data_IF_609449022979
#
_entry.id   IF_609449022979
#
_cell.length_a   1.000
_cell.length_b   1.000
_cell.length_c   1.000
_cell.angle_alpha   90.00
_cell.angle_beta   90.00
_cell.angle_gamma   90.00
#
_symmetry.space_group_name_H-M   'P 1'
#
loop_
_entity.id
_entity.type
_entity.pdbx_description
1 polymer ?
#
# COMPACT_ATOMS: atom_id res chain seq x y z
N UNK A 1 53.08 8.83 18.13
CA UNK A 1 51.80 8.88 19.56
C UNK A 1 50.36 9.45 19.17
N UNK A 2 49.48 8.95 19.43
CA UNK A 2 47.63 9.06 19.67
C UNK A 2 47.67 10.84 19.21
N UNK A 3 46.69 10.83 18.57
CA UNK A 3 45.09 11.14 19.22
C UNK A 3 43.88 10.77 17.61
N UNK A 4 43.49 10.50 18.63
CA UNK A 4 41.44 10.12 17.45
C UNK A 4 41.23 11.44 17.62
N UNK A 5 39.88 11.79 16.93
CA UNK A 5 39.10 12.21 16.52
C UNK A 5 37.86 11.93 15.86
N UNK A 6 36.45 11.63 16.06
CA UNK A 6 35.76 10.59 14.89
C UNK A 6 34.42 11.81 15.10
N UNK A 7 33.67 11.76 14.35
CA UNK A 7 32.09 12.88 14.48
C UNK A 7 31.88 13.64 13.19
N UNK A 8 31.20 13.71 12.20
CA UNK A 8 29.61 12.87 12.43
C UNK A 8 29.63 13.50 11.12
N UNK A 9 27.98 12.97 10.24
CA UNK A 9 27.30 13.42 9.07
C UNK A 9 26.86 14.91 8.72
N UNK A 10 26.34 15.13 7.72
CA UNK A 10 25.24 15.82 7.69
C UNK A 10 24.36 15.91 5.88
N UNK A 11 23.27 14.88 6.04
CA UNK A 11 22.92 14.69 4.88
C UNK A 11 22.09 15.92 4.50
N UNK A 12 21.83 16.94 3.55
CA UNK A 12 21.07 17.71 2.76
C UNK A 12 19.73 17.66 2.53
N UNK A 13 19.03 17.45 2.84
CA UNK A 13 17.57 17.54 2.53
C UNK A 13 17.16 19.21 2.28
N UNK A 14 17.12 19.49 0.99
CA UNK A 14 16.99 20.89 0.60
C UNK A 14 15.38 20.91 0.34
N UNK A 15 14.49 21.53 1.37
CA UNK A 15 13.63 22.24 1.21
C UNK A 15 13.60 23.70 0.38
N UNK A 16 12.93 23.81 -0.53
CA UNK A 16 13.02 25.28 -1.14
C UNK A 16 12.00 26.08 -0.24
N UNK A 17 12.05 26.70 0.73
CA UNK A 17 11.34 27.91 0.83
C UNK A 17 11.90 29.45 -0.04
N UNK A 18 11.35 29.91 -0.38
CA UNK A 18 11.74 31.16 -0.82
C UNK A 18 11.43 32.75 0.21
N UNK A 19 12.33 33.41 0.19
CA UNK A 19 11.96 34.72 1.28
C UNK A 19 11.86 36.02 0.50
N UNK A 20 10.46 36.51 1.31
CA UNK A 20 9.82 38.14 0.69
C UNK A 20 9.04 38.36 1.53
N UNK A 21 10.32 39.42 2.26
CA UNK A 21 10.42 40.65 2.85
C UNK A 21 9.14 41.73 3.35
N UNK A 22 8.06 41.74 4.80
CA UNK A 22 8.64 42.72 5.41
C UNK A 22 8.01 43.89 5.59
N UNK A 23 7.32 44.32 6.64
CA UNK A 23 7.18 45.62 7.55
C UNK A 23 5.21 46.26 7.14
N UNK A 24 5.13 45.88 8.88
CA UNK A 24 4.50 47.43 9.45
C UNK A 24 2.65 47.95 9.18
N UNK A 25 2.04 48.00 9.95
CA UNK A 25 1.66 48.85 11.11
C UNK A 25 0.09 47.69 11.49
N UNK A 26 -0.05 48.13 13.40
CA UNK A 26 -1.41 47.89 13.96
C UNK A 26 -2.60 48.81 13.99
N UNK A 27 -3.50 48.87 13.35
CA UNK A 27 -4.78 49.10 13.57
C UNK A 27 -6.16 49.43 12.79
N UNK A 28 -7.43 49.45 13.69
CA UNK A 28 -8.45 49.45 13.48
C UNK A 28 -9.46 48.32 12.84
N UNK A 29 -10.50 48.07 13.53
CA UNK A 29 -11.57 47.60 13.47
C UNK A 29 -12.77 47.92 12.05
N UNK A 30 -12.61 46.78 11.50
CA UNK A 30 -14.53 46.65 10.93
C UNK A 30 -14.41 45.28 10.15
N UNK A 31 -15.59 44.76 10.58
CA UNK A 31 -15.89 43.50 9.47
C UNK A 31 -17.07 43.83 8.26
N UNK A 32 -16.41 42.83 7.36
CA UNK A 32 -17.55 42.53 6.37
C UNK A 32 -18.11 41.08 6.50
N UNK A 33 -19.05 40.84 6.82
CA UNK A 33 -19.72 39.58 5.93
C UNK A 33 -18.92 39.35 5.13
N UNK A 34 -18.51 37.88 4.99
CA UNK A 34 -17.85 37.11 3.90
C UNK A 34 -18.94 35.90 4.11
N UNK A 35 -19.99 35.77 3.36
CA UNK A 35 -20.41 34.06 3.09
C UNK A 35 -19.05 33.08 2.48
N UNK A 36 -18.70 32.42 3.13
CA UNK A 36 -17.51 31.23 2.55
C UNK A 36 -18.53 30.76 1.86
N UNK A 37 -18.17 30.02 0.50
CA UNK A 37 -18.65 28.65 0.09
C UNK A 37 -18.48 27.77 1.23
N UNK A 38 -19.52 26.92 1.59
CA UNK A 38 -19.04 25.79 2.69
C UNK A 38 -18.44 25.00 1.10
N UNK A 39 -16.99 24.66 0.50
CA UNK A 39 -16.47 23.56 -0.05
C UNK A 39 -17.54 22.49 0.43
N UNK A 40 -18.49 22.24 0.05
CA UNK A 40 -19.33 20.69 -0.01
C UNK A 40 -17.58 19.53 -0.18
N UNK A 41 -17.33 19.15 1.35
CA UNK A 41 -16.36 17.97 1.35
C UNK A 41 -16.76 16.83 0.80
N UNK A 42 -16.46 16.94 -0.94
CA UNK A 42 -16.70 15.75 -1.37
C UNK A 42 -15.81 14.72 -0.35
N UNK A 43 -16.97 13.94 -0.07
CA UNK A 43 -16.63 13.07 0.82
C UNK A 43 -16.07 11.46 -0.43
N UNK A 44 -14.58 10.92 -0.55
CA UNK A 44 -13.94 10.43 -1.14
C UNK A 44 -14.54 8.91 -0.50
N UNK A 45 -15.17 7.89 -0.96
CA UNK A 45 -15.48 6.15 -1.12
C UNK A 45 -13.97 5.41 -0.95
N UNK A 46 -13.84 4.64 0.08
CA UNK A 46 -12.93 3.65 0.26
C UNK A 46 -13.07 2.01 -0.11
N UNK A 47 -12.04 1.99 -0.93
CA UNK A 47 -12.20 0.81 -1.60
C UNK A 47 -11.79 -0.78 -0.76
N UNK A 48 -13.21 -1.33 -0.24
CA UNK A 48 -12.79 -2.78 0.61
C UNK A 48 -11.86 -3.64 -0.63
N UNK A 49 -11.11 -4.61 0.08
CA UNK A 49 -10.50 -6.04 -0.12
C UNK A 49 -11.01 -7.11 0.37
N UNK A 50 -11.39 -7.94 -0.78
CA UNK A 50 -11.49 -9.36 -0.39
C UNK A 50 -10.86 -10.24 0.21
N UNK A 51 -11.17 -11.39 0.96
CA UNK A 51 -10.52 -12.64 1.01
C UNK A 51 -11.40 -13.65 1.79
N UNK A 52 -10.89 -14.53 0.84
CA UNK A 52 -12.05 -16.38 0.86
C UNK A 52 -12.28 -16.43 2.47
N UNK A 53 -12.97 -17.00 2.71
CA UNK A 53 -13.09 -17.61 3.95
C UNK A 53 -13.21 -16.72 5.50
N UNK A 54 -13.49 -15.39 5.30
CA UNK A 54 -13.50 -14.65 6.28
C UNK A 54 -14.41 -14.52 6.71
N UNK A 55 -14.90 -14.76 8.27
CA UNK A 55 -16.09 -14.80 9.10
C UNK A 55 -16.10 -13.64 10.15
N UNK A 56 -15.01 -13.04 10.64
CA UNK A 56 -15.23 -11.86 11.25
C UNK A 56 -14.15 -10.68 10.99
N UNK A 57 -14.26 -9.96 11.89
CA UNK A 57 -12.98 -8.74 11.93
C UNK A 57 -11.53 -9.24 11.74
N UNK A 58 -10.53 -8.63 11.50
CA UNK A 58 -9.03 -9.19 12.05
C UNK A 58 -8.97 -8.22 13.12
N UNK A 59 -8.49 -9.31 13.80
CA UNK A 59 -7.86 -8.19 15.47
C UNK A 59 -6.47 -7.48 15.42
N UNK A 60 -6.38 -6.29 15.54
CA UNK A 60 -5.26 -5.63 15.59
C UNK A 60 -4.72 -5.34 17.03
N UNK A 61 -3.45 -6.14 17.77
CA UNK A 61 -2.94 -6.56 18.94
C UNK A 61 -2.15 -5.25 19.20
N UNK A 62 -1.84 -4.50 18.49
CA UNK A 62 -0.18 -3.19 18.81
C UNK A 62 -0.72 -2.04 18.03
N UNK A 63 0.00 -0.59 18.38
CA UNK A 63 -0.59 0.30 17.83
C UNK A 63 0.05 0.37 16.18
N UNK A 64 1.27 -0.23 16.67
CA UNK A 64 2.17 -0.44 15.75
C UNK A 64 1.21 -1.14 14.31
N UNK A 65 0.87 -2.43 14.49
CA UNK A 65 0.09 -3.00 13.42
C UNK A 65 -1.09 -2.35 12.54
N UNK A 66 -1.59 -1.75 13.97
CA UNK A 66 -2.75 -0.08 13.38
C UNK A 66 -2.06 0.85 12.26
N UNK A 67 -0.70 1.37 12.57
CA UNK A 67 -0.31 2.50 11.85
C UNK A 67 -0.06 1.29 10.33
N UNK A 68 0.53 0.03 10.60
CA UNK A 68 1.18 -0.79 9.66
C UNK A 68 -0.17 -0.21 8.38
N UNK A 69 -1.27 -1.17 9.23
CA UNK A 69 -2.60 -1.05 8.36
C UNK A 69 -2.94 0.37 7.37
N UNK A 70 -3.10 1.00 8.64
CA UNK A 70 -3.54 2.47 8.01
C UNK A 70 -3.26 3.81 7.10
N UNK A 71 -1.70 3.48 7.10
CA UNK A 71 -0.53 4.21 6.54
C UNK A 71 -0.89 3.91 4.81
N UNK A 72 -0.77 2.96 4.64
CA UNK A 72 -0.55 2.76 2.95
C UNK A 72 -1.74 2.39 2.03
N UNK A 73 -3.15 1.88 2.87
CA UNK A 73 -3.98 1.22 1.71
C UNK A 73 -5.51 1.91 2.28
N UNK A 74 -6.29 2.09 1.26
CA UNK A 74 -7.62 1.82 2.09
C UNK A 74 -8.10 0.35 3.43
N UNK A 75 -8.75 1.52 4.23
CA UNK A 75 -9.16 0.77 5.54
C UNK A 75 -9.94 0.52 6.17
N UNK A 76 -11.08 -0.28 6.95
CA UNK A 76 -12.31 0.37 7.64
C UNK A 76 -11.53 -0.45 9.09
N UNK A 77 -11.26 0.65 10.05
CA UNK A 77 -11.04 0.23 11.32
C UNK A 77 -12.32 0.18 12.19
N UNK A 78 -12.67 -0.71 13.03
CA UNK A 78 -13.48 -0.58 14.12
C UNK A 78 -12.89 -0.55 15.47
N UNK A 79 -13.15 0.56 15.87
CA UNK A 79 -12.37 0.78 17.59
C UNK A 79 -13.58 0.13 18.55
N UNK A 80 -13.49 -0.93 19.17
CA UNK A 80 -14.22 -1.60 20.32
C UNK A 80 -13.25 -1.41 21.76
N UNK A 81 -14.50 -1.74 22.57
CA UNK A 81 -13.96 -1.77 24.10
C UNK A 81 -14.54 -3.24 24.89
N UNK A 82 -13.47 -3.63 25.70
CA UNK A 82 -13.87 -4.93 26.21
C UNK A 82 -15.51 -4.69 27.14
N UNK A 83 -16.49 -5.63 27.25
CA UNK A 83 -17.53 -5.42 27.80
C UNK A 83 -18.56 -4.14 27.17
N UNK A 84 -18.58 -3.93 26.17
CA UNK A 84 -19.46 -2.76 25.70
C UNK A 84 -20.50 -3.62 24.85
N UNK A 85 -21.79 -3.14 25.62
CA UNK A 85 -22.94 -3.88 24.71
C UNK A 85 -22.98 -3.35 23.43
N UNK A 86 -22.96 -2.02 22.99
CA UNK A 86 -23.20 -1.72 22.05
C UNK A 86 -21.95 -2.33 20.71
N UNK A 87 -20.88 -2.34 21.32
CA UNK A 87 -19.95 -3.34 20.41
C UNK A 87 -19.98 -4.55 20.25
N UNK A 88 -20.80 -5.46 21.55
CA UNK A 88 -20.78 -6.57 21.22
C UNK A 88 -22.22 -6.75 19.94
N UNK A 89 -23.06 -5.69 19.74
CA UNK A 89 -24.04 -6.00 19.01
C UNK A 89 -23.63 -5.62 17.34
N UNK A 90 -22.82 -4.64 17.75
CA UNK A 90 -22.28 -4.30 15.74
C UNK A 90 -21.50 -5.70 15.85
N UNK A 91 -20.15 -5.92 16.68
CA UNK A 91 -19.26 -7.13 16.21
C UNK A 91 -20.47 -8.20 15.41
N UNK A 92 -21.97 -8.59 15.58
CA UNK A 92 -22.74 -9.72 14.87
C UNK A 92 -23.39 -8.93 13.45
N UNK A 93 -23.58 -7.50 13.08
CA UNK A 93 -23.80 -7.11 12.12
C UNK A 93 -22.24 -7.30 11.21
N UNK A 94 -21.35 -6.54 11.74
CA UNK A 94 -20.17 -6.89 10.74
C UNK A 94 -19.61 -8.20 10.68
N UNK A 95 -19.91 -9.47 11.52
CA UNK A 95 -19.45 -10.67 10.93
C UNK A 95 -20.51 -10.74 9.78
N UNK A 96 -21.78 -10.67 9.72
CA UNK A 96 -22.52 -10.55 9.19
C UNK A 96 -22.52 -10.16 7.23
N UNK A 97 -21.84 -9.31 7.34
CA UNK A 97 -22.08 -8.23 6.74
C UNK A 97 -20.61 -8.46 6.01
N UNK A 98 -19.48 -9.06 6.78
CA UNK A 98 -18.63 -9.73 6.45
C UNK A 98 -18.43 -11.08 5.70
N UNK A 99 -19.33 -12.07 6.22
CA UNK A 99 -19.77 -13.03 5.65
C UNK A 99 -20.36 -13.20 4.29
N UNK A 100 -21.32 -12.09 3.83
CA UNK A 100 -21.93 -12.01 2.93
C UNK A 100 -21.07 -11.33 1.86
N UNK A 101 -20.10 -10.20 2.07
CA UNK A 101 -19.45 -9.79 1.34
C UNK A 101 -18.05 -10.20 1.11
N UNK A 102 -17.32 -11.20 2.22
CA UNK A 102 -16.11 -11.83 2.11
C UNK A 102 -14.87 -10.37 2.20
N UNK A 103 -15.43 -9.34 2.82
CA UNK A 103 -14.71 -8.25 2.75
C UNK A 103 -13.48 -7.86 4.53
N UNK A 104 -12.57 -7.24 3.94
CA UNK A 104 -11.75 -7.12 5.31
C UNK A 104 -12.03 -6.00 6.28
N UNK A 105 -12.35 -5.97 7.41
CA UNK A 105 -12.49 -4.87 7.81
C UNK A 105 -11.54 -5.17 9.37
N UNK A 106 -10.75 -4.29 9.82
CA UNK A 106 -10.15 -4.09 10.97
C UNK A 106 -10.44 -4.50 11.87
N UNK A 107 -10.43 -4.66 13.23
CA UNK A 107 -10.92 -3.93 14.73
C UNK A 107 -9.63 -3.98 15.54
N UNK A 108 -9.67 -3.16 16.34
CA UNK A 108 -8.89 -2.37 17.35
C UNK A 108 -8.87 -2.08 18.65
N UNK A 109 -9.16 -2.73 20.01
CA UNK A 109 -9.30 -2.04 20.95
C UNK A 109 -8.83 -0.77 21.29
N UNK A 110 -9.59 0.18 21.96
CA UNK A 110 -9.05 1.30 22.75
C UNK A 110 -8.36 1.88 23.37
N UNK A 111 -7.72 0.51 24.15
CA UNK A 111 -6.19 1.08 24.53
C UNK A 111 -5.02 1.15 23.68
N UNK A 112 -5.03 -0.41 23.04
CA UNK A 112 -4.44 0.21 21.48
C UNK A 112 -4.07 0.78 20.68
N UNK A 113 -6.26 1.41 20.17
CA UNK A 113 -6.20 2.65 19.54
C UNK A 113 -5.17 4.11 20.09
N UNK A 114 -5.48 4.35 21.65
CA UNK A 114 -5.38 5.35 22.20
C UNK A 114 -3.77 5.46 22.53
N UNK A 115 -2.86 4.54 22.42
CA UNK A 115 -1.12 4.49 22.32
C UNK A 115 -0.96 4.84 20.59
N UNK A 116 -1.97 4.32 19.78
CA UNK A 116 -1.11 5.00 18.64
C UNK A 116 -1.57 6.36 17.90
N UNK A 117 -2.84 6.92 19.06
CA UNK A 117 -3.63 8.27 18.93
C UNK A 117 -2.55 9.28 19.44
N UNK A 118 -2.14 8.95 20.80
CA UNK A 118 -0.79 9.78 21.60
C UNK A 118 0.59 9.68 21.33
N UNK A 119 0.83 8.57 19.99
CA UNK A 119 2.23 8.72 19.65
C UNK A 119 2.51 10.20 18.75
N UNK A 120 4.23 10.39 18.85
CA UNK A 120 4.40 11.57 18.33
C UNK A 120 3.96 11.19 16.80
N UNK A 121 4.31 10.33 15.99
CA UNK A 121 3.92 10.56 14.39
C UNK A 121 2.47 11.30 14.17
N UNK A 122 1.71 11.05 14.96
CA UNK A 122 -0.02 12.06 14.92
C UNK A 122 -0.10 12.70 15.14
N UNK A 123 1.22 13.61 15.39
CA UNK A 123 1.09 14.92 15.71
C UNK A 123 1.99 15.77 15.21
N UNK A 124 2.90 15.33 14.37
CA UNK A 124 3.99 15.64 13.63
C UNK A 124 4.09 15.02 12.27
N UNK A 125 4.40 15.62 11.25
CA UNK A 125 5.25 15.33 9.69
C UNK A 125 4.33 14.72 9.05
N UNK A 126 4.15 13.58 8.31
CA UNK A 126 3.49 13.17 6.88
C UNK A 126 1.95 12.28 7.61
N UNK A 127 2.28 11.90 8.90
CA UNK A 127 0.78 11.26 9.49
C UNK A 127 0.16 12.01 10.40
N UNK A 128 0.80 13.22 10.46
CA UNK A 128 -0.11 13.97 11.59
C UNK A 128 -1.42 13.94 11.13
N UNK A 129 -2.77 14.02 12.11
CA UNK A 129 -3.92 13.53 12.63
C UNK A 129 -4.14 12.35 11.57
N UNK A 130 -3.62 11.17 11.46
CA UNK A 130 -3.71 9.80 11.27
C UNK A 130 -4.59 9.30 12.03
N UNK A 131 -4.86 10.12 13.27
CA UNK A 131 -5.42 8.80 14.46
C UNK A 131 -6.18 9.78 15.28
N UNK A 132 -7.61 10.10 14.90
CA UNK A 132 -8.40 11.45 15.40
C UNK A 132 -8.84 10.75 16.92
N UNK A 133 -9.45 11.74 17.72
CA UNK A 133 -10.13 11.55 18.95
C UNK A 133 -10.99 10.79 18.87
N UNK A 134 -11.12 9.71 19.50
CA UNK A 134 -12.27 8.33 19.56
C UNK A 134 -12.23 8.74 21.04
N UNK A 135 -13.95 9.13 21.23
CA UNK A 135 -14.59 9.50 22.59
C UNK A 135 -15.33 8.58 23.18
N UNK A 136 -16.30 7.63 22.20
CA UNK A 136 -17.06 6.84 22.69
C UNK A 136 -16.87 5.16 21.11
N UNK A 137 -17.00 4.14 22.13
CA UNK A 137 -16.86 3.17 20.85
C UNK A 137 -18.26 2.15 21.39
N UNK A 138 -18.65 1.36 19.90
CA UNK A 138 -17.81 1.75 18.85
C UNK A 138 -17.85 2.51 18.11
N UNK A 139 -16.77 2.91 17.39
CA UNK A 139 -16.42 3.78 16.40
C UNK A 139 -15.59 3.15 15.42
N UNK A 140 -16.49 3.37 13.77
CA UNK A 140 -15.66 3.05 12.51
C UNK A 140 -14.72 4.54 12.08
N UNK A 141 -13.65 4.29 11.53
CA UNK A 141 -12.86 5.17 10.96
C UNK A 141 -12.20 4.57 9.27
N UNK A 142 -12.34 5.21 8.95
CA UNK A 142 -12.29 4.97 7.10
C UNK A 142 -10.85 6.08 6.81
N UNK A 143 -9.79 4.93 6.16
CA UNK A 143 -9.06 5.27 5.89
C UNK A 143 -8.98 5.27 4.28
N UNK A 144 -8.59 6.39 3.29
CA UNK A 144 -8.06 6.41 1.69
C UNK A 144 -6.81 6.34 1.77
N UNK A 145 -6.26 5.61 0.75
CA UNK A 145 -5.12 5.70 0.53
C UNK A 145 -3.74 6.02 1.68
N UNK A 146 -4.21 5.41 2.86
CA UNK A 146 -2.98 5.98 4.17
C UNK A 146 -3.16 6.97 4.60
N UNK A 147 -4.73 7.55 3.93
CA UNK A 147 -5.19 9.01 5.17
C UNK A 147 -6.14 8.58 6.02
N UNK A 148 -6.91 9.50 7.29
CA UNK A 148 -7.65 9.19 7.78
C UNK A 148 -9.05 10.31 7.01
N UNK A 149 -9.91 9.81 6.22
CA UNK A 149 -11.32 10.04 5.92
C UNK A 149 -12.32 10.35 6.90
N UNK A 150 -12.85 9.78 7.03
CA UNK A 150 -13.86 9.53 7.55
C UNK A 150 -13.98 8.77 9.22
N UNK A 151 -14.85 9.70 9.46
CA UNK A 151 -15.43 8.92 11.41
C UNK A 151 -16.94 8.76 11.65
N UNK A 152 -17.06 7.63 12.09
CA UNK A 152 -18.87 7.09 12.23
C UNK A 152 -18.77 6.64 13.80
N UNK A 153 -19.89 7.03 14.15
CA UNK A 153 -19.95 6.72 15.97
C UNK A 153 -20.90 4.94 16.08
N UNK A 154 -20.41 4.27 15.77
CA UNK A 154 -21.86 3.21 15.81
C UNK A 154 -22.59 3.54 17.32
N UNK A 155 -24.01 3.18 16.86
CA UNK A 155 -25.16 3.08 17.79
C UNK A 155 -25.94 2.09 18.29
N UNK A 156 -25.84 1.18 17.30
CA UNK A 156 -26.92 -0.27 17.32
C UNK A 156 -26.81 -0.59 18.99
N UNK A 157 -28.13 -0.61 19.74
CA UNK A 157 -27.99 -1.15 21.35
C UNK A 157 -28.43 -2.33 21.13
N UNK A 158 -29.85 -2.60 20.21
CA UNK A 158 -30.53 -3.70 20.53
C UNK A 158 -30.97 -4.69 19.58
N UNK A 159 -30.76 -5.71 19.78
CA UNK A 159 -31.15 -7.00 18.45
C UNK A 159 -29.94 -6.91 16.81
N UNK A 160 -29.45 -7.29 16.94
CA UNK A 160 -28.40 -7.79 15.29
C UNK A 160 -29.62 -8.36 14.04
N UNK A 161 -30.65 -9.18 14.82
CA UNK A 161 -31.47 -9.97 14.41
C UNK A 161 -32.40 -9.31 14.07
N UNK A 162 -32.49 -7.79 13.96
CA UNK A 162 -33.17 -6.96 13.26
C UNK A 162 -33.06 -6.79 11.69
N UNK A 163 -33.50 -7.13 10.59
CA UNK A 163 -32.88 -6.61 9.45
C UNK A 163 -33.10 -5.15 8.95
N UNK A 164 -34.20 -4.16 9.83
CA UNK A 164 -34.13 -2.90 9.25
C UNK A 164 -32.84 -2.48 9.89
N UNK A 165 -32.21 -2.94 11.22
CA UNK A 165 -31.17 -2.61 11.97
C UNK A 165 -29.98 -2.95 10.60
N UNK A 166 -30.05 -4.54 10.38
CA UNK A 166 -28.74 -4.51 8.99
C UNK A 166 -28.90 -3.80 8.30
N UNK A 167 -29.94 -3.60 7.56
CA UNK A 167 -30.24 -2.77 6.29
C UNK A 167 -29.63 -1.23 6.69
N UNK A 168 -29.67 -0.95 7.70
CA UNK A 168 -29.32 0.60 7.87
C UNK A 168 -27.60 0.79 8.03
N UNK A 169 -27.14 -0.65 8.75
CA UNK A 169 -25.94 -0.70 9.12
C UNK A 169 -25.10 -0.72 7.85
N UNK A 170 -25.77 -1.66 6.95
CA UNK A 170 -25.39 -1.98 5.36
C UNK A 170 -24.82 -0.45 4.65
N UNK A 171 -26.11 0.24 4.94
CA UNK A 171 -26.19 1.29 4.04
C UNK A 171 -25.16 2.32 4.65
N UNK A 172 -24.78 2.21 5.25
CA UNK A 172 -23.81 3.30 6.30
C UNK A 172 -22.60 2.82 5.78
N UNK A 173 -21.89 1.76 5.92
CA UNK A 173 -20.82 1.15 5.33
C UNK A 173 -20.86 1.12 3.99
N UNK A 174 -21.58 1.30 3.53
CA UNK A 174 -21.88 1.41 1.37
C UNK A 174 -21.86 2.85 1.37
N UNK A 175 -22.14 3.67 1.79
CA UNK A 175 -22.46 4.75 2.26
C UNK A 175 -20.72 6.09 2.00
N UNK A 176 -19.75 5.06 2.48
CA UNK A 176 -18.27 5.61 2.54
C UNK A 176 -17.73 4.71 2.07
N UNK A 177 -18.42 3.31 1.05
CA UNK A 177 -17.23 2.58 0.96
C UNK A 177 -17.62 1.83 -0.21
N UNK A 178 -16.97 1.18 -1.34
CA UNK A 178 -17.09 0.40 -2.02
C UNK A 178 -16.52 -0.80 -2.35
N UNK A 179 -17.05 -2.05 -2.52
CA UNK A 179 -16.25 -3.62 -2.35
C UNK A 179 -15.81 -3.50 -4.02
N UNK A 180 -14.31 -3.99 -3.78
CA UNK A 180 -13.54 -4.60 -5.51
C UNK A 180 -13.84 -5.70 -4.71
N UNK A 181 -13.31 -6.52 -6.25
CA UNK A 181 -13.18 -7.95 -6.44
C UNK A 181 -11.56 -8.16 -6.52
N UNK A 182 -11.15 -7.42 -5.47
CA UNK A 182 -9.39 -7.64 -5.27
C UNK A 182 -9.12 -8.80 -4.02
N UNK A 183 -9.31 -9.87 -4.09
CA UNK A 183 -8.50 -11.14 -3.24
C UNK A 183 -7.27 -11.11 -3.00
N UNK A 184 -7.27 -11.28 -1.47
CA UNK A 184 -6.16 -10.64 -0.89
C UNK A 184 -5.56 -12.45 -0.54
N UNK A 185 -3.98 -12.92 -0.78
CA UNK A 185 -3.82 -14.34 -1.12
C UNK A 185 -2.65 -14.21 0.69
N UNK A 186 -2.24 -12.82 1.01
CA UNK A 186 -1.60 -13.15 2.03
C UNK A 186 -2.35 -13.77 3.29
N UNK A 187 -1.49 -15.08 3.68
CA UNK A 187 -2.32 -15.40 4.86
C UNK A 187 -2.27 -14.65 5.96
N UNK A 188 -3.69 -14.17 6.95
CA UNK A 188 -3.57 -13.35 8.04
C UNK A 188 -3.84 -14.54 8.87
N UNK A 189 -2.68 -15.23 9.36
CA UNK A 189 -2.65 -16.08 10.33
C UNK A 189 -3.30 -15.35 11.50
N UNK A 190 -4.36 -15.64 12.01
CA UNK A 190 -4.74 -14.86 13.46
C UNK A 190 -4.79 -16.34 14.71
N UNK A 191 -4.38 -17.37 14.08
CA UNK A 191 -4.78 -18.81 15.62
C UNK A 191 -3.31 -19.22 15.85
N UNK A 192 -2.53 -18.75 15.50
CA UNK A 192 -1.21 -18.62 15.92
C UNK A 192 -0.99 -17.46 17.23
N UNK A 193 -2.00 -16.54 18.00
CA UNK A 193 -2.28 -15.80 18.61
C UNK A 193 -2.47 -16.16 20.12
N UNK A 194 -1.52 -16.94 20.69
CA UNK A 194 -1.19 -16.94 22.09
C UNK A 194 -0.03 -16.95 22.41
N UNK A 195 0.14 -15.87 23.28
CA UNK A 195 1.36 -15.30 23.50
C UNK A 195 2.60 -15.20 22.07
N UNK A 196 2.71 -14.22 21.92
CA UNK A 196 4.22 -13.55 21.83
C UNK A 196 3.78 -11.80 21.08
N UNK A 197 4.00 -10.90 21.55
CA UNK A 197 4.45 -9.60 21.31
C UNK A 197 5.32 -9.31 19.92
N UNK A 198 4.63 -8.77 19.31
CA UNK A 198 5.15 -8.57 17.88
C UNK A 198 5.84 -7.56 17.73
N UNK A 199 7.25 -7.44 17.61
CA UNK A 199 7.80 -6.31 17.10
C UNK A 199 8.84 -6.39 15.74
N UNK A 200 8.86 -4.82 15.82
CA UNK A 200 9.25 -4.53 14.55
C UNK A 200 10.51 -5.28 14.10
N UNK A 201 11.28 -5.23 13.17
CA UNK A 201 12.66 -4.99 12.79
C UNK A 201 13.30 -3.78 13.12
N UNK A 202 13.16 -3.37 14.60
CA UNK A 202 14.47 -3.06 15.36
C UNK A 202 15.68 -3.59 14.64
N UNK A 203 17.11 -3.07 14.58
CA UNK A 203 18.40 -3.60 14.49
C UNK A 203 18.66 -4.73 15.19
N UNK A 204 18.08 -5.47 16.20
CA UNK A 204 18.47 -6.11 16.94
C UNK A 204 17.54 -7.60 17.46
N UNK A 205 16.89 -8.05 16.38
CA UNK A 205 15.85 -9.11 16.74
C UNK A 205 16.36 -10.55 15.85
N UNK A 206 15.91 -11.60 16.61
CA UNK A 206 16.73 -12.99 16.26
C UNK A 206 16.66 -13.45 14.79
N UNK A 207 16.62 -14.11 14.17
CA UNK A 207 16.37 -14.82 12.63
C UNK A 207 14.97 -15.53 12.76
N UNK A 208 15.04 -16.17 13.75
CA UNK A 208 13.69 -17.13 14.23
C UNK A 208 12.70 -16.28 14.48
N UNK A 209 12.35 -15.48 14.85
CA UNK A 209 11.72 -14.23 15.93
C UNK A 209 11.31 -13.69 14.15
N UNK A 210 11.94 -13.34 13.98
CA UNK A 210 11.80 -12.70 12.45
C UNK A 210 10.66 -13.45 11.18
N UNK A 211 11.30 -14.43 10.85
CA UNK A 211 10.47 -15.62 10.30
C UNK A 211 9.21 -15.88 10.59
N UNK A 212 9.04 -15.74 12.26
CA UNK A 212 7.67 -16.25 12.80
C UNK A 212 6.66 -15.04 12.96
N UNK A 213 7.18 -13.75 11.94
CA UNK A 213 6.64 -12.16 12.49
C UNK A 213 5.56 -12.35 10.91
N UNK A 214 4.64 -13.09 10.94
CA UNK A 214 3.86 -12.95 9.76
C UNK A 214 2.98 -12.43 9.89
N UNK A 215 3.11 -10.45 10.20
CA UNK A 215 2.41 -10.01 10.13
C UNK A 215 1.56 -9.30 8.85
N UNK A 216 2.28 -9.51 7.65
CA UNK A 216 1.84 -9.48 6.11
C UNK A 216 2.49 -10.45 4.60
N UNK A 217 2.77 -11.97 5.07
CA UNK A 217 2.66 -13.05 4.41
C UNK A 217 4.06 -13.31 4.20
N UNK A 218 5.34 -13.76 5.04
CA UNK A 218 5.99 -14.67 4.46
C UNK A 218 5.30 -16.01 4.06
N UNK A 219 3.88 -16.61 4.24
CA UNK A 219 3.49 -17.60 4.40
C UNK A 219 2.66 -17.77 2.87
N UNK A 220 2.88 -18.29 1.87
CA UNK A 220 2.13 -18.51 0.70
C UNK A 220 1.22 -19.80 0.49
N UNK A 221 1.02 -20.27 1.98
CA UNK A 221 -0.31 -21.34 1.88
C UNK A 221 -1.41 -20.96 1.10
N UNK A 222 -2.22 -19.83 1.12
CA UNK A 222 -3.25 -19.18 0.33
C UNK A 222 -3.00 -18.95 -1.09
N UNK A 223 -1.78 -18.73 -1.21
CA UNK A 223 -1.06 -18.60 -2.61
C UNK A 223 -0.70 -19.80 -3.33
N UNK A 224 0.03 -20.52 -2.77
CA UNK A 224 0.02 -22.01 -3.20
C UNK A 224 -1.18 -22.69 -3.46
N UNK A 225 -2.14 -22.83 -2.69
CA UNK A 225 -3.53 -23.24 -2.97
C UNK A 225 -4.40 -22.94 -4.59
N UNK A 226 -4.34 -21.18 -4.41
CA UNK A 226 -4.73 -20.63 -5.29
C UNK A 226 -4.45 -21.06 -6.85
N UNK A 227 -2.95 -21.26 -6.88
CA UNK A 227 -1.96 -21.32 -8.21
C UNK A 227 -2.51 -23.20 -8.48
N UNK A 228 -2.70 -24.13 -7.21
CA UNK A 228 -2.77 -25.58 -7.46
C UNK A 228 -4.30 -25.22 -7.72
N UNK A 229 -5.48 -24.48 -7.67
CA UNK A 229 -6.42 -24.81 -8.49
C UNK A 229 -6.69 -24.64 -9.79
N UNK A 230 -6.97 -25.83 -10.46
CA UNK A 230 -6.98 -26.03 -12.31
C UNK A 230 -8.20 -24.35 -12.68
N UNK A 231 -8.17 -23.48 -11.99
CA UNK A 231 -8.86 -22.23 -13.12
C UNK A 231 -7.82 -21.66 -13.54
N UNK A 232 -7.74 -20.87 -14.82
CA UNK A 232 -7.28 -19.59 -15.16
C UNK A 232 -7.24 -19.29 -13.55
N UNK A 233 -6.27 -17.79 -13.36
CA UNK A 233 -6.58 -17.08 -12.07
C UNK A 233 -4.79 -15.67 -12.28
N UNK A 234 -5.00 -14.46 -12.25
CA UNK A 234 -3.98 -13.55 -12.21
C UNK A 234 -4.04 -13.13 -10.93
N UNK A 235 -3.23 -13.22 -10.58
CA UNK A 235 -2.32 -12.62 -9.37
C UNK A 235 -1.68 -11.72 -9.24
N UNK A 236 -1.69 -10.27 -8.74
CA UNK A 236 -1.02 -9.48 -8.69
C UNK A 236 0.10 -9.23 -7.51
N UNK A 237 0.96 -9.06 -7.88
CA UNK A 237 2.40 -8.70 -7.13
C UNK A 237 2.38 -7.88 -6.54
N UNK A 238 2.53 -7.12 -5.24
CA UNK A 238 2.43 -6.07 -5.66
C UNK A 238 3.50 -5.89 -3.84
N UNK A 239 3.93 -4.15 -3.68
CA UNK A 239 4.47 -3.76 -2.26
C UNK A 239 4.19 -2.69 -2.34
N UNK A 240 3.20 -2.50 -0.85
CA UNK A 240 2.65 -1.41 -0.35
C UNK A 240 3.09 -0.05 0.07
N UNK A 241 4.46 0.03 -0.24
CA UNK A 241 5.19 0.92 -0.30
C UNK A 241 6.01 1.49 -1.53
N UNK A 242 5.52 1.10 -2.64
CA UNK A 242 6.41 1.11 -3.94
C UNK A 242 5.08 1.85 -4.18
N UNK A 243 6.11 3.27 -5.19
CA UNK A 243 5.09 4.10 -5.73
C UNK A 243 4.79 3.85 -6.92
N UNK A 244 5.19 2.70 -7.58
CA UNK A 244 4.95 2.16 -8.99
C UNK A 244 3.40 1.15 -8.66
N UNK A 245 3.17 0.78 -7.45
CA UNK A 245 2.16 0.14 -7.42
C UNK A 245 0.97 0.78 -6.84
N UNK A 246 1.07 1.88 -6.70
CA UNK A 246 0.34 3.28 -6.28
C UNK A 246 -0.07 3.72 -7.42
N UNK A 247 0.85 3.88 -8.16
CA UNK A 247 0.31 4.49 -9.85
C UNK A 247 -0.16 3.37 -10.48
N UNK A 248 0.02 2.05 -10.48
CA UNK A 248 -0.92 1.37 -11.00
C UNK A 248 -2.31 1.48 -10.62
N UNK A 249 -2.32 1.49 -9.43
CA UNK A 249 -3.51 1.33 -8.62
C UNK A 249 -4.90 2.31 -9.37
N UNK A 250 -3.81 4.13 -9.03
CA UNK A 250 -4.73 4.73 -9.15
C UNK A 250 -4.79 4.96 -11.04
N UNK A 251 -4.06 4.51 -11.77
CA UNK A 251 -4.08 4.69 -13.61
C UNK A 251 -5.00 3.75 -14.43
N UNK A 252 -4.69 2.74 -13.34
CA UNK A 252 -5.44 1.09 -14.25
C UNK A 252 -6.59 0.43 -13.61
N UNK A 253 -6.24 0.32 -12.39
CA UNK A 253 -7.07 -0.55 -11.07
C UNK A 253 -8.49 -0.47 -11.04
N UNK A 254 -8.19 0.87 -11.00
CA UNK A 254 -9.51 1.89 -10.23
C UNK A 254 -10.64 1.96 -11.04
N UNK A 255 -9.99 2.69 -12.36
CA UNK A 255 -11.15 2.76 -13.63
C UNK A 255 -11.34 1.20 -13.93
N UNK A 256 -10.10 0.09 -14.41
CA UNK A 256 -10.80 -1.01 -15.18
C UNK A 256 -12.14 -1.51 -13.91
N UNK A 257 -12.06 -1.71 -12.45
CA UNK A 257 -12.60 -2.61 -11.29
C UNK A 257 -14.15 -1.53 -11.38
N UNK A 258 -14.16 0.01 -11.88
CA UNK A 258 -15.61 0.77 -12.20
C UNK A 258 -15.93 0.05 -13.07
N UNK A 259 -15.42 -0.16 -14.25
CA UNK A 259 -15.62 -0.75 -15.42
C UNK A 259 -15.99 -2.04 -15.68
N UNK A 260 -15.63 -2.91 -14.95
CA UNK A 260 -15.95 -4.30 -14.91
C UNK A 260 -15.68 -4.93 -13.67
N UNK A 261 -16.71 -4.67 -12.89
CA UNK A 261 -16.74 -4.69 -11.27
C UNK A 261 -17.30 -6.09 -11.23
N UNK A 262 -17.25 -7.07 -12.39
CA UNK A 262 -17.63 -8.55 -12.14
C UNK A 262 -16.25 -9.38 -12.00
N UNK A 263 -15.18 -8.80 -12.90
CA UNK A 263 -13.71 -9.40 -13.07
C UNK A 263 -13.06 -9.39 -11.76
N UNK A 264 -12.30 -10.30 -11.41
CA UNK A 264 -12.02 -10.93 -10.54
C UNK A 264 -10.46 -10.97 -10.42
N UNK A 265 -9.42 -9.80 -9.55
CA UNK A 265 -7.93 -10.40 -9.71
C UNK A 265 -8.02 -10.75 -8.16
N UNK A 266 -6.47 -11.52 -7.86
CA UNK A 266 -6.20 -11.70 -6.65
C UNK A 266 -5.05 -10.69 -6.58
N UNK A 267 -4.52 -10.78 -5.18
CA UNK A 267 -3.24 -10.05 -5.17
C UNK A 267 -2.52 -10.66 -3.96
N UNK A 268 -0.96 -10.68 -3.99
CA UNK A 268 -0.40 -10.61 -3.02
C UNK A 268 0.59 -9.75 -2.49
N UNK A 269 0.92 -9.03 -1.22
CA UNK A 269 1.41 -8.28 -0.72
C UNK A 269 3.11 -8.86 -0.58
N UNK A 270 4.07 -8.11 -1.07
CA UNK A 270 5.55 -8.75 -0.76
C UNK A 270 6.59 -8.21 0.42
N UNK A 271 5.68 -7.13 1.14
CA UNK A 271 5.96 -6.02 2.09
C UNK A 271 7.16 -6.93 2.89
N UNK A 272 6.99 -8.22 3.39
CA UNK A 272 7.90 -8.85 4.24
C UNK A 272 9.48 -8.73 3.68
N UNK A 273 9.40 -9.20 2.36
CA UNK A 273 10.29 -9.58 1.69
C UNK A 273 11.39 -8.34 1.24
N UNK A 274 10.43 -7.20 0.98
CA UNK A 274 11.33 -6.21 0.79
C UNK A 274 11.75 -5.28 1.45
N UNK A 275 11.02 -5.80 3.05
CA UNK A 275 11.44 -4.94 4.48
C UNK A 275 13.02 -5.68 4.87
N UNK A 276 12.89 -7.12 4.68
CA UNK A 276 14.24 -7.63 5.49
C UNK A 276 15.41 -7.75 4.09
N UNK A 277 15.29 -7.38 2.61
CA UNK A 277 16.10 -7.00 1.63
C UNK A 277 16.79 -5.73 2.04
N UNK A 278 16.03 -5.07 2.44
CA UNK A 278 16.56 -3.64 3.14
C UNK A 278 17.23 -3.24 4.13
N UNK A 279 17.63 -4.53 5.03
CA UNK A 279 17.99 -4.32 6.61
C UNK A 279 19.06 -3.65 6.17
N UNK A 280 19.57 -2.98 7.05
CA UNK A 280 21.12 -2.32 7.45
C UNK A 280 22.29 -3.39 7.57
N UNK A 281 21.69 -4.41 8.80
CA UNK A 281 22.40 -5.25 8.92
C UNK A 281 22.59 -6.51 7.85
N UNK A 282 24.14 -6.90 7.27
CA UNK A 282 24.53 -7.17 5.95
C UNK A 282 24.10 -8.88 6.01
N UNK A 283 23.86 -9.55 7.67
CA UNK A 283 23.32 -10.90 7.31
C UNK A 283 21.81 -11.17 7.20
N UNK A 284 21.12 -9.96 7.52
CA UNK A 284 19.87 -10.01 7.84
C UNK A 284 19.67 -9.68 5.98
N UNK A 285 20.16 -8.66 5.67
CA UNK A 285 19.94 -7.96 4.02
C UNK A 285 20.36 -9.58 3.55
N UNK A 286 20.94 -9.94 3.47
CA UNK A 286 21.53 -11.54 2.69
C UNK A 286 20.65 -12.77 2.67
N UNK A 287 20.07 -12.71 3.75
CA UNK A 287 18.39 -13.24 3.84
C UNK A 287 17.57 -13.21 3.09
N UNK A 288 17.18 -11.85 3.30
CA UNK A 288 16.40 -11.27 2.78
C UNK A 288 16.20 -11.46 1.09
N UNK A 289 17.69 -10.79 0.60
CA UNK A 289 18.05 -11.29 -0.84
C UNK A 289 17.74 -12.37 -1.21
N UNK A 290 18.14 -13.50 -0.39
CA UNK A 290 18.52 -15.40 -0.93
C UNK A 290 16.47 -15.66 -0.83
N UNK A 291 16.18 -14.98 0.18
CA UNK A 291 14.59 -15.27 0.59
C UNK A 291 13.61 -14.79 -0.75
N UNK A 292 13.81 -13.12 -1.54
CA UNK A 292 13.14 -12.54 -2.39
C UNK A 292 13.90 -13.34 -3.62
N UNK A 293 14.85 -13.84 -4.42
CA UNK A 293 15.30 -14.18 -5.08
C UNK A 293 14.50 -15.94 -5.21
N UNK A 294 14.26 -16.46 -4.02
CA UNK A 294 13.99 -18.02 -4.43
C UNK A 294 12.23 -17.55 -4.57
N UNK A 295 11.72 -16.37 -4.26
CA UNK A 295 10.16 -16.67 -4.16
C UNK A 295 9.99 -15.77 -5.52
N UNK A 296 10.81 -15.10 -6.17
CA UNK A 296 10.71 -14.41 -6.99
C UNK A 296 10.82 -15.60 -8.48
N UNK A 297 11.78 -16.50 -8.10
CA UNK A 297 11.73 -17.66 -8.76
C UNK A 297 10.59 -18.44 -8.79
N UNK A 298 10.13 -18.77 -7.47
CA UNK A 298 9.26 -19.74 -7.49
C UNK A 298 7.89 -19.58 -8.12
N UNK A 299 7.53 -18.06 -8.31
CA UNK A 299 6.32 -17.23 -8.60
C UNK A 299 6.59 -16.78 -9.94
N UNK A 300 7.69 -16.57 -10.76
CA UNK A 300 7.98 -16.01 -11.97
C UNK A 300 7.88 -14.41 -11.70
N UNK A 301 8.31 -13.63 -11.10
CA UNK A 301 8.39 -12.43 -10.82
C UNK A 301 9.83 -12.04 -12.08
N UNK A 302 9.67 -12.44 -12.67
CA UNK A 302 11.00 -11.95 -13.65
C UNK A 302 11.46 -13.03 -15.15
N UNK A 303 11.56 -12.18 -15.90
CA UNK A 303 11.54 -12.86 -17.29
C UNK A 303 13.26 -12.73 -17.40
N UNK A 304 13.54 -14.44 -17.93
CA UNK A 304 15.19 -14.46 -18.54
C UNK A 304 15.41 -13.81 -19.53
N UNK A 305 14.81 -12.82 -20.39
CA UNK A 305 15.04 -12.09 -21.18
C UNK A 305 15.86 -10.76 -20.56
N UNK A 306 14.78 -10.33 -19.36
CA UNK A 306 15.18 -8.71 -18.70
C UNK A 306 15.02 -8.90 -17.51
N UNK A 307 16.20 -10.17 -17.23
CA UNK A 307 16.23 -10.37 -15.07
C UNK A 307 17.42 -9.48 -14.56
N UNK A 308 16.79 -8.56 -13.37
CA UNK A 308 17.77 -7.92 -12.85
C UNK A 308 18.42 -8.89 -11.66
N UNK A 309 19.96 -8.51 -11.11
CA UNK A 309 20.65 -9.23 -10.33
C UNK A 309 20.97 -8.39 -9.26
N UNK A 310 20.39 -8.57 -7.95
CA UNK A 310 21.09 -8.14 -6.89
C UNK A 310 22.42 -7.97 -6.27
N UNK A 311 22.85 -7.76 -5.62
CA UNK A 311 24.00 -7.16 -5.02
C UNK A 311 24.93 -8.41 -4.68
N UNK A 312 24.12 -9.70 -4.28
CA UNK A 312 24.48 -11.22 -4.17
C UNK A 312 24.54 -11.80 -5.30
N UNK A 313 24.18 -11.08 -7.05
CA UNK A 313 24.19 -11.62 -8.05
C UNK A 313 22.88 -12.39 -8.31
N UNK A 314 22.02 -12.73 -7.49
CA UNK A 314 21.16 -13.52 -7.56
C UNK A 314 19.86 -13.12 -8.02
N UNK A 315 19.12 -13.24 -8.89
CA UNK A 315 17.61 -13.32 -9.54
C UNK A 315 16.87 -12.50 -9.08
N UNK A 316 16.48 -11.33 -9.14
CA UNK A 316 15.87 -10.04 -7.92
C UNK A 316 14.37 -9.73 -9.50
N UNK A 317 13.36 -10.59 -8.50
CA UNK A 317 11.66 -9.54 -9.45
C UNK A 317 11.85 -8.70 -9.23
N UNK A 318 10.78 -8.39 -10.40
CA UNK A 318 9.96 -7.23 -10.03
C UNK A 318 8.84 -6.92 -9.09
N UNK A 319 8.14 -5.51 -8.98
CA UNK A 319 6.68 -5.66 -8.33
C UNK A 319 6.39 -3.78 -8.35
N UNK A 320 5.37 -3.51 -8.95
CA UNK A 320 3.78 -4.56 -9.35
C UNK A 320 3.92 -5.38 -10.67
N UNK A 321 4.16 -6.91 -10.31
CA UNK A 321 3.93 -7.73 -11.49
C UNK A 321 2.36 -8.46 -11.33
N UNK A 322 1.66 -8.54 -12.36
CA UNK A 322 0.44 -9.60 -12.77
C UNK A 322 1.37 -10.83 -12.90
N UNK A 323 0.81 -11.70 -12.48
CA UNK A 323 1.16 -13.15 -13.30
C UNK A 323 0.05 -14.20 -13.53
N UNK A 324 -0.31 -15.06 -14.58
CA UNK A 324 -1.57 -15.24 -14.45
C UNK A 324 -1.12 -17.07 -14.81
N UNK A 325 -1.78 -17.78 -14.15
CA UNK A 325 -1.31 -18.88 -13.88
C UNK A 325 -3.15 -19.72 -14.66
N UNK A 326 -2.81 -21.46 -15.32
CA UNK A 326 -3.86 -21.87 -15.39
C UNK A 326 -3.19 -23.34 -15.77
N UNK A 327 -4.16 -24.13 -14.86
CA UNK A 327 -3.62 -25.63 -14.23
C UNK A 327 -2.61 -25.87 -13.61
N UNK A 328 -2.55 -24.93 -12.92
CA UNK A 328 -1.48 -25.23 -11.65
C UNK A 328 0.14 -24.76 -12.46
N UNK A 329 0.10 -24.00 -13.46
CA UNK A 329 1.20 -23.72 -14.62
C UNK A 329 1.21 -22.35 -14.74
N UNK A 330 2.31 -21.98 -14.74
CA UNK A 330 2.46 -20.24 -14.98
C UNK A 330 2.18 -19.81 -16.57
N UNK A 331 1.16 -19.25 -17.28
CA UNK A 331 1.50 -19.32 -18.42
C UNK A 331 1.92 -17.50 -19.09
N UNK A 332 1.53 -16.78 -18.45
CA UNK A 332 2.14 -15.32 -18.43
C UNK A 332 2.35 -13.98 -17.48
N UNK A 333 3.81 -13.13 -17.83
CA UNK A 333 3.67 -12.44 -16.53
C UNK A 333 3.42 -10.97 -17.08
N UNK A 334 2.86 -10.06 -16.54
CA UNK A 334 2.95 -8.33 -16.77
C UNK A 334 3.81 -7.51 -15.91
N UNK A 335 4.46 -6.96 -15.92
CA UNK A 335 5.07 -5.95 -15.09
C UNK A 335 5.19 -4.61 -15.50
N UNK A 336 4.52 -3.40 -14.43
CA UNK A 336 4.06 -2.12 -14.71
C UNK A 336 5.32 -1.56 -14.37
N UNK A 337 5.92 -0.61 -14.83
CA UNK A 337 6.53 0.49 -14.47
C UNK A 337 8.00 -0.31 -13.50
N UNK A 338 8.66 -0.26 -14.96
CA UNK A 338 10.22 -0.88 -14.60
C UNK A 338 11.48 -0.44 -14.82
N UNK A 339 11.57 0.70 -15.51
CA UNK A 339 12.37 2.05 -16.75
C UNK A 339 13.35 2.11 -15.68
N UNK A 340 14.57 1.97 -15.49
CA UNK A 340 15.98 2.21 -14.76
C UNK A 340 17.09 2.57 -15.92
N UNK A 341 17.55 3.43 -15.22
CA UNK A 341 19.26 4.06 -15.38
C UNK A 341 19.15 5.31 -16.51
N UNK A 342 18.51 5.99 -16.63
CA UNK A 342 18.22 6.35 -17.59
C UNK A 342 19.77 7.28 -18.09
N UNK A 343 20.55 7.61 -19.25
CA UNK A 343 21.65 7.42 -20.02
C UNK A 343 21.57 9.07 -20.82
N UNK A 344 22.50 9.53 -21.12
CA UNK A 344 22.70 10.81 -22.06
C UNK A 344 22.85 10.01 -23.09
N UNK A 345 22.46 10.19 -24.37
CA UNK A 345 22.66 9.96 -25.74
C UNK A 345 23.51 10.80 -26.34
N UNK A 346 24.25 10.27 -27.25
CA UNK A 346 25.56 11.11 -27.68
C UNK A 346 24.72 12.69 -28.83
N UNK A 347 23.33 12.59 -29.05
CA UNK A 347 22.55 13.82 -29.63
C UNK A 347 22.04 14.54 -28.22
N UNK A 348 22.15 13.93 -26.88
CA UNK A 348 22.16 15.00 -25.97
C UNK A 348 20.53 14.76 -25.39
N UNK A 349 19.59 13.67 -25.79
CA UNK A 349 18.27 13.14 -25.29
C UNK A 349 18.72 12.22 -24.36
N UNK A 350 17.57 11.74 -23.64
CA UNK A 350 18.09 11.03 -22.63
C UNK A 350 17.02 9.10 -23.01
N UNK A 351 17.62 8.46 -22.44
CA UNK A 351 17.41 7.16 -22.94
C UNK A 351 17.34 6.47 -21.37
N UNK A 352 16.58 4.99 -21.84
CA UNK A 352 16.63 3.67 -21.01
C UNK A 352 17.66 2.92 -20.97
N UNK A 353 18.61 2.23 -20.17
CA UNK A 353 19.47 1.49 -20.56
C UNK A 353 18.69 -0.33 -19.99
N UNK A 354 17.61 0.31 -19.49
CA UNK A 354 17.06 -0.85 -18.78
C UNK A 354 15.78 -1.21 -18.70
N UNK A 355 14.67 -1.94 -19.31
CA UNK A 355 13.33 -1.46 -19.16
C UNK A 355 12.82 -2.95 -19.04
N UNK A 356 11.62 -3.43 -18.58
CA UNK A 356 10.95 -4.59 -19.47
C UNK A 356 10.57 -4.61 -20.51
N UNK A 357 9.99 -3.59 -21.21
CA UNK A 357 9.27 -3.88 -22.13
C UNK A 357 10.41 -3.04 -23.55
N UNK A 358 10.70 -3.82 -24.28
CA UNK A 358 12.14 -3.16 -25.33
C UNK A 358 11.22 -1.97 -25.84
N UNK A 359 10.11 -1.57 -26.14
CA UNK A 359 9.40 -0.38 -26.68
C UNK A 359 9.86 0.93 -25.90
N UNK A 360 9.73 0.74 -24.78
CA UNK A 360 10.77 1.72 -23.89
C UNK A 360 12.25 1.87 -23.73
N UNK A 361 12.73 1.03 -24.21
CA UNK A 361 14.13 1.28 -24.41
C UNK A 361 14.62 2.02 -25.62
N UNK A 362 13.69 2.15 -26.68
CA UNK A 362 13.92 2.27 -27.57
C UNK A 362 13.09 4.20 -28.22
N UNK A 363 12.29 4.72 -26.02
CA UNK A 363 12.22 5.96 -26.31
C UNK A 363 13.51 6.85 -25.89
N UNK A 364 13.28 7.61 -26.61
CA UNK A 364 13.84 9.17 -26.20
C UNK A 364 13.71 10.30 -25.82
N UNK A 365 14.01 11.58 -25.03
CA UNK A 365 13.38 12.60 -24.24
C UNK A 365 13.63 13.29 -25.94
N UNK A 366 12.38 14.39 -25.56
CA UNK A 366 12.31 15.74 -26.53
C UNK A 366 13.81 16.98 -26.49
N UNK A 367 13.65 17.14 -25.13
CA UNK A 367 14.61 17.91 -24.17
C UNK A 367 15.78 17.61 -24.11
N UNK A 368 16.80 18.14 -25.17
CA UNK A 368 18.25 17.90 -24.69
C UNK A 368 18.70 18.14 -23.91
N UNK A 369 19.97 17.76 -23.45
CA UNK A 369 20.41 17.92 -22.34
C UNK A 369 22.10 18.33 -22.38
N UNK A 370 22.71 19.01 -21.92
CA UNK A 370 24.02 19.20 -22.04
C UNK A 370 24.69 18.18 -21.00
N UNK A 371 26.24 18.57 -21.47
CA UNK A 371 27.18 16.86 -21.22
C UNK A 371 27.58 17.58 -19.53
N UNK A 372 27.13 16.59 -18.52
CA UNK A 372 27.20 16.27 -17.29
C UNK A 372 26.24 17.04 -16.35
N UNK A 373 25.09 17.77 -16.66
CA UNK A 373 24.16 18.25 -16.29
C UNK A 373 22.93 17.31 -15.55
N UNK A 374 23.29 16.46 -14.90
CA UNK A 374 21.94 15.82 -13.91
C UNK A 374 20.97 16.29 -12.88
N UNK A 375 20.94 17.61 -13.18
CA UNK A 375 20.17 18.21 -11.86
C UNK A 375 19.70 19.92 -12.26
N UNK A 376 19.95 19.78 -13.67
CA UNK A 376 18.98 20.92 -13.93
C UNK A 376 17.79 20.68 -14.17
N UNK A 377 17.20 22.00 -14.18
CA UNK A 377 15.38 22.02 -14.89
C UNK A 377 15.86 21.53 -16.09
N UNK A 378 16.61 21.63 -17.75
CA UNK A 378 16.42 20.54 -18.52
C UNK A 378 16.67 19.70 -18.09
N UNK A 379 16.99 18.76 -17.57
CA UNK A 379 17.94 17.18 -17.37
C UNK A 379 16.16 16.81 -16.86
N UNK A 380 15.77 17.64 -15.59
CA UNK A 380 14.26 17.23 -14.88
C UNK A 380 13.53 17.14 -16.14
N UNK A 381 13.24 17.63 -16.84
CA UNK A 381 12.31 18.22 -17.90
C UNK A 381 12.33 16.58 -18.60
N UNK A 382 13.64 16.70 -19.33
CA UNK A 382 13.81 15.62 -20.02
C UNK A 382 13.44 14.44 -19.59
N UNK A 383 14.00 14.27 -18.73
CA UNK A 383 13.44 12.72 -17.42
C UNK A 383 12.24 12.53 -17.15
N UNK A 384 11.37 13.86 -17.12
CA UNK A 384 9.78 13.77 -16.88
C UNK A 384 9.19 13.24 -18.41
N UNK A 385 9.95 13.75 -19.35
CA UNK A 385 9.00 13.19 -20.84
C UNK A 385 9.56 11.89 -20.94
N UNK A 386 10.46 11.46 -20.80
CA UNK A 386 11.01 10.05 -20.72
C UNK A 386 10.23 9.11 -20.30
N UNK A 387 10.09 9.43 -18.83
CA UNK A 387 9.30 8.19 -18.44
C UNK A 387 7.85 8.92 -18.53
N UNK A 388 7.29 10.00 -18.92
CA UNK A 388 5.46 9.82 -19.30
C UNK A 388 5.21 9.22 -20.21
N UNK A 389 6.31 9.24 -21.28
CA UNK A 389 6.12 8.23 -22.48
C UNK A 389 6.59 6.67 -22.08
N UNK A 390 7.31 6.44 -21.16
CA UNK A 390 7.16 5.19 -20.90
C UNK A 390 6.16 4.67 -20.20
N UNK A 391 5.20 5.78 -19.49
CA UNK A 391 4.33 5.17 -18.43
C UNK A 391 3.20 5.10 -19.09
N UNK A 392 3.06 5.83 -20.26
CA UNK A 392 1.76 5.78 -21.68
C UNK A 392 1.97 4.34 -22.24
N UNK A 393 3.01 3.69 -22.83
CA UNK A 393 3.04 2.40 -22.87
C UNK A 393 2.69 1.27 -21.68
N UNK A 394 3.58 1.52 -20.77
CA UNK A 394 3.02 0.55 -19.38
C UNK A 394 1.73 0.45 -19.17
N UNK A 395 0.66 1.50 -19.19
CA UNK A 395 -0.55 1.18 -18.95
C UNK A 395 -1.29 1.10 -20.49
N UNK A 396 -0.77 1.06 -21.29
CA UNK A 396 -1.49 0.21 -22.65
C UNK A 396 -1.44 -0.98 -22.56
N UNK A 397 0.15 -1.63 -21.80
CA UNK A 397 0.32 -3.30 -21.91
C UNK A 397 -0.40 -3.81 -20.69
N UNK A 398 -0.76 -2.90 -19.81
CA UNK A 398 -1.39 -3.65 -18.52
C UNK A 398 -2.12 -3.79 -18.69
N UNK A 399 -3.15 -2.66 -19.44
CA UNK A 399 -4.49 -3.10 -19.71
C UNK A 399 -5.06 -3.72 -20.78
N UNK A 400 -4.19 -3.89 -21.86
CA UNK A 400 -4.21 -5.24 -22.94
C UNK A 400 -4.07 -6.52 -21.69
N UNK A 401 -3.09 -6.69 -21.25
CA UNK A 401 -3.13 -7.98 -20.48
C UNK A 401 -4.11 -8.18 -19.36
N UNK A 402 -4.85 -7.16 -18.65
CA UNK A 402 -5.85 -7.50 -17.84
C UNK A 402 -7.33 -8.01 -18.46
N UNK A 403 -7.25 -7.36 -19.69
CA UNK A 403 -8.12 -7.51 -20.94
C UNK A 403 -8.21 -8.91 -21.29
N UNK A 404 -6.81 -9.44 -21.48
CA UNK A 404 -6.71 -10.84 -22.36
C UNK A 404 -7.51 -11.87 -21.05
N UNK A 405 -6.69 -11.62 -20.12
CA UNK A 405 -6.87 -12.47 -18.40
C UNK A 405 -7.91 -12.26 -18.42
N UNK A 406 -8.91 -11.32 -17.63
CA UNK A 406 -9.65 -11.27 -16.92
C UNK A 406 -11.30 -11.19 -17.92
N UNK A 407 -11.15 -10.77 -19.33
CA UNK A 407 -12.31 -10.54 -20.25
C UNK A 407 -12.77 -11.60 -21.07
#
# INVERSE_FOLDING_TARGET
MKNKNIIVSLLLLLSFSLPGCVNNDPSSFSSPSSSSPTEEIVMEDIALKKAKGVSSTFLITSAEQLRSITRYEDAIVFVSQPNCIHCNAERKLLSRYIMENEVIIYEVEYLTYKEAYLDESNNIGDYMSQFPAVTRTPTYLFYKEGKFNHKFVGRFASSSADPENYFIFKTILESYSYINNFYVLNDFDTSSINDVTYHYFLTNESVEETSSLDILGFSTTSLDQKIKEKEKSTILFTWRRCGDCKSLRENILDDFFKTHKESRIYYYEVDGYYLLKRQSQENLKNLGLNMWSSFSTKYHLYNEDFYNLDALNNIAGYVPTFVTYQDGTYQDMEVYLNESKPIRNEDGTLSFTMAFHEECKQLKSDTIVDKKDTTSAKYQKALQELYFKAMTIDITKANDYLKDTLL
#
